data_IF_108738716586
#
_entry.id   IF_108738716586
#
_cell.length_a   1.000
_cell.length_b   1.000
_cell.length_c   1.000
_cell.angle_alpha   90.00
_cell.angle_beta   90.00
_cell.angle_gamma   90.00
#
_symmetry.space_group_name_H-M   'P 1'
#
loop_
_entity.id
_entity.type
_entity.pdbx_description
1 polymer ?
#
# COMPACT_ATOMS: atom_id res chain seq x y z
N UNK A 1 -29.11 -3.30 -50.97
CA UNK A 1 -29.47 -2.38 -49.92
C UNK A 1 -29.37 -3.44 -48.59
N UNK A 2 -29.68 -5.16 -48.60
CA UNK A 2 -29.44 -5.84 -47.32
C UNK A 2 -27.84 -6.19 -47.05
N UNK A 3 -26.45 -6.30 -47.72
CA UNK A 3 -25.71 -6.96 -47.61
C UNK A 3 -24.28 -5.74 -46.55
N UNK A 4 -24.94 -4.63 -46.81
CA UNK A 4 -23.77 -3.73 -46.06
C UNK A 4 -24.31 -3.94 -44.62
N UNK A 5 -25.23 -4.25 -44.13
CA UNK A 5 -25.57 -3.79 -42.59
C UNK A 5 -25.40 -5.14 -41.71
N UNK A 6 -25.27 -6.18 -42.30
CA UNK A 6 -24.46 -7.79 -41.80
C UNK A 6 -22.99 -7.32 -41.14
N UNK A 7 -22.07 -7.05 -42.52
CA UNK A 7 -20.89 -6.53 -41.80
C UNK A 7 -20.42 -5.65 -40.87
N UNK A 8 -21.87 -4.51 -40.62
CA UNK A 8 -20.93 -4.06 -39.90
C UNK A 8 -21.79 -4.45 -38.16
N UNK A 9 -22.42 -5.70 -38.34
CA UNK A 9 -22.75 -5.94 -37.24
C UNK A 9 -21.95 -7.17 -36.81
N UNK A 10 -21.06 -7.52 -37.37
CA UNK A 10 -19.78 -8.88 -37.20
C UNK A 10 -18.91 -8.10 -36.53
N UNK A 11 -18.75 -6.89 -37.21
CA UNK A 11 -17.11 -6.06 -36.24
C UNK A 11 -17.65 -5.66 -34.65
N UNK A 12 -18.59 -5.27 -34.54
CA UNK A 12 -18.98 -4.66 -33.06
C UNK A 12 -19.22 -5.71 -32.22
N UNK A 13 -19.32 -7.20 -32.45
CA UNK A 13 -19.65 -8.15 -31.45
C UNK A 13 -18.07 -8.83 -31.41
N UNK A 14 -16.80 -8.42 -31.71
CA UNK A 14 -15.63 -8.63 -31.71
C UNK A 14 -14.76 -7.62 -30.64
N UNK A 15 -15.65 -6.45 -30.29
CA UNK A 15 -15.22 -5.76 -29.47
C UNK A 15 -15.34 -6.02 -27.70
N UNK A 16 -16.17 -6.84 -27.58
CA UNK A 16 -16.31 -7.41 -26.33
C UNK A 16 -15.62 -8.44 -25.63
N UNK A 17 -14.96 -8.92 -26.06
CA UNK A 17 -14.01 -10.16 -25.57
C UNK A 17 -13.16 -9.22 -24.56
N UNK A 18 -14.22 -9.54 -22.91
CA UNK A 18 -13.58 -8.94 -22.04
C UNK A 18 -12.11 -9.12 -21.90
N UNK A 19 -11.28 -8.10 -21.66
CA UNK A 19 -9.84 -8.28 -21.35
C UNK A 19 -9.92 -8.98 -19.71
N UNK A 20 -9.55 -10.28 -20.00
CA UNK A 20 -9.08 -11.31 -18.79
C UNK A 20 -7.95 -10.96 -17.91
N UNK A 21 -7.75 -9.71 -17.38
CA UNK A 21 -6.38 -9.24 -16.58
C UNK A 21 -5.96 -10.40 -15.98
N UNK A 22 -4.78 -11.04 -16.76
CA UNK A 22 -4.05 -11.90 -16.07
C UNK A 22 -2.95 -11.13 -15.39
N UNK A 23 -2.83 -12.08 -14.14
CA UNK A 23 -1.80 -11.44 -12.97
C UNK A 23 -0.88 -11.57 -13.39
N UNK A 24 0.18 -10.13 -12.98
CA UNK A 24 1.52 -9.51 -13.81
C UNK A 24 2.41 -10.78 -13.62
N UNK A 25 3.07 -10.89 -14.34
CA UNK A 25 4.56 -11.89 -14.36
C UNK A 25 5.61 -11.32 -13.59
N UNK A 26 6.67 -12.05 -13.27
CA UNK A 26 7.18 -12.35 -12.12
C UNK A 26 8.13 -11.00 -12.87
N UNK A 27 8.72 -11.16 -14.23
CA UNK A 27 9.57 -9.97 -14.44
C UNK A 27 8.60 -8.54 -14.75
N UNK A 28 7.25 -8.55 -15.09
CA UNK A 28 6.59 -7.51 -14.97
C UNK A 28 6.24 -6.68 -14.02
N UNK A 29 5.81 -7.74 -13.07
CA UNK A 29 5.49 -7.51 -11.12
C UNK A 29 7.44 -6.74 -10.71
N UNK A 30 8.58 -7.35 -11.02
CA UNK A 30 9.94 -6.76 -11.18
C UNK A 30 9.83 -5.15 -11.54
N UNK A 31 9.81 -4.88 -12.70
CA UNK A 31 9.85 -4.01 -13.58
C UNK A 31 8.96 -2.94 -12.91
N UNK A 32 8.18 -3.12 -12.48
CA UNK A 32 6.82 -1.92 -12.00
C UNK A 32 7.26 -1.63 -10.53
N UNK A 33 8.00 -3.16 -9.69
CA UNK A 33 8.50 -2.21 -8.45
C UNK A 33 9.43 -1.80 -8.78
N UNK A 34 10.74 -1.48 -9.68
CA UNK A 34 11.59 -0.31 -10.02
C UNK A 34 11.01 0.56 -10.63
N UNK A 35 10.10 0.47 -11.08
CA UNK A 35 9.83 1.68 -11.60
C UNK A 35 9.01 2.39 -10.49
N UNK A 36 8.28 2.19 -9.59
CA UNK A 36 7.34 2.50 -8.34
C UNK A 36 9.15 3.25 -7.65
N UNK A 37 9.79 1.98 -7.10
CA UNK A 37 10.62 3.15 -6.11
C UNK A 37 11.63 4.13 -6.91
N UNK A 38 12.11 4.04 -8.33
CA UNK A 38 12.90 4.81 -8.74
C UNK A 38 11.77 6.08 -9.30
N UNK A 39 10.90 5.98 -9.94
CA UNK A 39 10.41 7.28 -10.30
C UNK A 39 9.04 8.01 -9.88
N UNK A 40 8.18 7.14 -9.36
CA UNK A 40 6.87 7.32 -8.74
C UNK A 40 6.77 7.73 -7.11
N UNK A 41 7.79 6.76 -6.52
CA UNK A 41 7.75 7.51 -5.26
C UNK A 41 9.30 8.43 -5.07
N UNK A 42 8.82 9.50 -4.33
CA UNK A 42 10.12 10.51 -4.57
C UNK A 42 10.68 10.77 -2.70
N UNK A 43 11.99 11.82 -2.33
CA UNK A 43 12.40 11.18 -1.35
C UNK A 43 13.54 10.39 -0.68
N UNK A 44 14.06 10.28 -2.06
CA UNK A 44 14.94 8.75 -2.09
C UNK A 44 15.92 9.05 -0.76
N UNK A 45 16.48 9.88 -0.77
CA UNK A 45 18.18 10.31 -0.43
C UNK A 45 17.58 11.09 1.13
N UNK A 46 16.32 11.31 1.12
CA UNK A 46 15.42 11.87 2.38
C UNK A 46 15.89 10.60 3.98
N UNK A 47 16.87 11.22 4.69
CA UNK A 47 16.53 10.05 6.11
C UNK A 47 15.52 10.42 7.08
N UNK A 48 15.54 9.62 8.11
CA UNK A 48 14.39 9.83 8.88
C UNK A 48 15.44 11.13 10.13
N UNK A 49 15.19 12.07 10.20
CA UNK A 49 16.25 12.98 11.24
C UNK A 49 15.97 12.18 12.70
N UNK A 50 14.77 11.36 13.42
CA UNK A 50 14.77 10.64 14.26
C UNK A 50 15.62 9.64 15.10
N UNK A 51 16.22 9.45 15.75
CA UNK A 51 16.89 8.38 15.97
C UNK A 51 15.86 7.01 16.76
N UNK A 52 15.97 5.80 16.13
CA UNK A 52 15.65 4.78 16.53
C UNK A 52 15.31 4.42 18.26
N UNK A 53 15.12 5.06 19.07
CA UNK A 53 14.56 4.93 20.13
C UNK A 53 13.76 4.03 20.75
N UNK A 54 13.66 3.30 21.53
CA UNK A 54 12.25 2.87 22.27
C UNK A 54 11.04 3.66 22.05
N UNK A 55 11.26 5.06 22.84
CA UNK A 55 10.40 5.85 22.48
C UNK A 55 9.94 6.39 21.56
N UNK A 56 10.43 6.79 20.47
CA UNK A 56 9.82 7.52 19.14
C UNK A 56 9.14 6.13 18.14
N UNK A 57 9.71 4.98 18.53
CA UNK A 57 9.12 3.61 18.03
C UNK A 57 7.82 3.79 18.79
N UNK A 58 7.80 3.60 19.72
CA UNK A 58 6.23 3.65 20.77
C UNK A 58 5.19 4.79 20.41
N UNK A 59 5.80 6.00 20.12
CA UNK A 59 5.01 7.33 19.45
C UNK A 59 4.66 6.87 17.83
N UNK A 60 5.78 6.09 17.24
CA UNK A 60 5.35 5.53 15.67
C UNK A 60 3.98 4.37 16.14
N UNK A 61 3.92 4.14 17.06
CA UNK A 61 3.09 2.53 16.86
C UNK A 61 1.83 3.32 17.61
N UNK A 62 2.55 4.27 18.59
CA UNK A 62 0.88 5.36 18.79
C UNK A 62 -0.03 5.85 17.85
N UNK A 63 0.69 6.60 16.62
CA UNK A 63 0.15 7.57 15.51
C UNK A 63 -0.37 5.86 14.36
N UNK A 64 -0.14 4.95 14.15
CA UNK A 64 -0.32 4.30 13.57
C UNK A 64 -1.47 3.13 14.34
N UNK A 65 -1.35 3.09 15.04
CA UNK A 65 -2.69 2.53 15.90
C UNK A 65 -3.90 3.40 15.75
N UNK A 66 -3.95 4.83 15.80
CA UNK A 66 -4.96 5.62 15.26
C UNK A 66 -5.15 5.63 13.51
N UNK A 67 -4.51 5.61 12.86
CA UNK A 67 -4.86 5.62 11.42
C UNK A 67 -4.23 4.70 10.58
N UNK A 68 -3.84 3.60 10.98
CA UNK A 68 -3.05 3.13 10.11
C UNK A 68 -3.84 1.51 9.93
N UNK A 69 -4.39 1.00 11.31
CA UNK A 69 -4.41 -0.51 11.25
C UNK A 69 -5.80 -0.65 10.97
N UNK A 70 -6.45 -0.13 10.26
CA UNK A 70 -8.02 -0.23 9.65
C UNK A 70 -7.66 -1.02 8.51
N UNK A 71 -6.61 -0.34 7.73
CA UNK A 71 -6.48 -1.51 6.70
C UNK A 71 -4.59 -2.19 6.38
N UNK A 72 -4.21 -1.88 7.49
CA UNK A 72 -2.84 -2.53 7.76
C UNK A 72 -2.50 -3.61 8.84
N UNK A 73 -3.99 -3.43 9.84
CA UNK A 73 -3.82 -4.85 11.11
C UNK A 73 -2.83 -3.97 11.88
N UNK A 74 -3.40 -4.17 13.46
CA UNK A 74 -2.70 -4.02 14.52
C UNK A 74 -1.14 -4.37 14.85
N UNK A 75 -1.00 -5.31 13.64
CA UNK A 75 0.67 -5.33 13.73
C UNK A 75 1.39 -4.78 12.20
N UNK A 76 0.99 -4.47 11.37
CA UNK A 76 1.05 -3.91 9.55
C UNK A 76 1.34 -5.01 9.01
N UNK A 77 0.74 -6.16 9.19
CA UNK A 77 1.07 -7.58 8.36
C UNK A 77 -0.63 -7.93 7.82
N UNK A 78 -1.35 -7.32 8.07
CA UNK A 78 -2.71 -6.98 7.43
C UNK A 78 -3.74 -8.76 8.46
N UNK A 79 -3.21 -8.45 9.48
CA UNK A 79 -3.65 -9.98 10.69
C UNK A 79 -5.40 -9.68 10.81
N UNK A 80 -5.98 -10.14 10.71
CA UNK A 80 -7.51 -9.98 11.22
C UNK A 80 -8.38 -9.14 10.35
N UNK A 81 -7.57 -8.40 8.83
CA UNK A 81 -7.92 -7.95 8.07
C UNK A 81 -8.57 -8.24 6.44
N UNK A 82 -9.98 -8.13 6.84
CA UNK A 82 -11.37 -9.54 5.86
C UNK A 82 -11.02 -8.42 4.71
N UNK A 83 -10.81 -7.43 4.08
CA UNK A 83 -10.78 -7.12 3.09
C UNK A 83 -9.26 -7.04 1.99
N UNK A 84 -8.39 -6.86 2.92
CA UNK A 84 -6.72 -6.62 2.86
C UNK A 84 -6.52 -6.72 1.63
N UNK A 85 -6.86 -8.16 1.41
CA UNK A 85 -6.39 -8.80 -0.41
C UNK A 85 -7.24 -8.79 -1.52
N UNK A 86 -8.94 -8.04 -1.00
CA UNK A 86 -9.43 -8.07 -1.71
C UNK A 86 -9.78 -6.74 -2.62
N UNK A 87 -8.84 -5.70 -1.97
CA UNK A 87 -8.73 -4.15 -2.82
C UNK A 87 -7.87 -4.49 -4.17
N UNK A 88 -7.90 -3.72 -4.86
CA UNK A 88 -7.20 -3.45 -5.94
C UNK A 88 -6.38 -2.27 -6.27
N UNK A 89 -4.91 -2.45 -6.13
CA UNK A 89 -4.15 -3.29 -5.92
C UNK A 89 -4.66 -3.69 -4.13
N UNK A 90 -3.98 -4.83 -4.01
CA UNK A 90 -4.19 -5.64 -2.51
C UNK A 90 -3.18 -5.02 -1.58
N UNK A 91 -4.01 -4.62 0.38
CA UNK A 91 -2.98 -3.98 1.12
C UNK A 91 -1.72 -4.86 1.27
N UNK A 92 -0.64 -4.05 0.99
CA UNK A 92 0.70 -4.63 0.96
C UNK A 92 0.78 -4.79 2.45
N UNK A 93 1.35 -6.61 3.05
CA UNK A 93 2.10 -6.30 4.56
C UNK A 93 3.33 -5.22 4.61
N UNK A 94 3.18 -4.64 5.46
CA UNK A 94 4.17 -3.87 5.88
C UNK A 94 5.50 -4.11 6.07
N UNK A 95 5.46 -5.39 6.32
CA UNK A 95 7.09 -6.00 7.12
C UNK A 95 7.44 -7.06 5.61
N UNK A 96 6.51 -7.25 4.21
CA UNK A 96 7.05 -7.74 3.09
C UNK A 96 8.43 -6.68 2.68
N UNK A 97 9.37 -8.03 2.04
CA UNK A 97 10.32 -7.82 1.39
C UNK A 97 10.46 -6.27 0.41
N UNK A 98 9.19 -6.28 -0.56
CA UNK A 98 8.48 -5.12 -1.54
C UNK A 98 8.45 -3.55 -0.15
N UNK A 99 7.86 -3.88 0.74
CA UNK A 99 7.87 -2.38 1.65
C UNK A 99 9.09 -2.01 2.18
N UNK A 100 10.09 -3.23 2.81
CA UNK A 100 10.87 -2.47 3.61
C UNK A 100 12.03 -2.75 2.71
N UNK A 101 12.15 -2.85 1.30
CA UNK A 101 13.23 -2.14 0.09
C UNK A 101 13.70 -0.82 0.09
N UNK A 102 11.51 -0.09 0.51
CA UNK A 102 11.57 1.78 0.31
C UNK A 102 12.86 2.54 1.23
N UNK A 103 13.13 3.61 0.98
CA UNK A 103 14.01 4.02 2.17
C UNK A 103 12.91 4.60 2.85
N UNK A 104 13.44 4.88 4.21
CA UNK A 104 12.58 5.56 5.17
C UNK A 104 12.31 6.94 4.16
N UNK A 105 12.82 7.80 3.61
CA UNK A 105 12.12 9.06 3.13
C UNK A 105 11.38 8.56 1.59
N UNK A 106 11.53 7.73 1.27
CA UNK A 106 10.21 6.98 0.67
C UNK A 106 8.96 6.28 1.29
N UNK A 107 8.98 6.13 2.28
CA UNK A 107 8.00 5.49 3.26
C UNK A 107 7.03 6.42 3.82
N UNK A 108 8.61 7.90 3.95
CA UNK A 108 7.50 9.37 4.87
C UNK A 108 6.76 9.54 3.61
N UNK A 109 6.95 9.88 2.04
CA UNK A 109 6.22 10.56 0.99
C UNK A 109 5.21 9.30 0.72
N UNK A 110 5.07 8.30 1.05
CA UNK A 110 4.28 7.22 0.71
C UNK A 110 3.27 7.42 1.45
N UNK A 111 3.55 7.64 2.57
CA UNK A 111 2.57 8.05 4.40
C UNK A 111 1.92 9.41 3.78
N UNK A 112 2.51 10.60 3.39
CA UNK A 112 2.39 12.08 2.94
C UNK A 112 1.04 12.21 1.91
N UNK A 113 1.90 11.18 1.03
CA UNK A 113 0.71 11.57 -0.62
C UNK A 113 -0.04 10.66 -0.51
N UNK A 114 -0.10 9.64 0.24
CA UNK A 114 -0.89 8.24 -0.20
C UNK A 114 -0.35 7.49 -1.26
N UNK A 115 -1.46 7.09 -1.56
CA UNK A 115 -1.19 6.07 -3.01
C UNK A 115 -2.44 5.93 -3.82
N UNK A 116 -2.87 6.89 -4.53
CA UNK A 116 -3.60 6.92 -5.74
C UNK A 116 -3.39 5.76 -6.81
N UNK A 117 -4.51 4.89 -7.37
CA UNK A 117 -5.85 4.72 -7.00
C UNK A 117 -6.09 3.96 -5.97
N UNK A 118 -4.87 3.56 -4.82
CA UNK A 118 -4.94 2.37 -4.10
C UNK A 118 -5.90 2.34 -3.17
N UNK A 119 -6.49 3.47 -2.77
CA UNK A 119 -7.59 3.66 -1.46
C UNK A 119 -6.77 3.96 -0.60
N UNK A 120 -5.42 4.30 0.02
CA UNK A 120 -4.58 4.44 1.01
C UNK A 120 -4.65 6.29 1.08
N UNK A 121 -5.14 7.06 1.75
CA UNK A 121 -4.67 8.40 1.92
C UNK A 121 -3.70 9.12 2.05
N UNK A 122 -3.91 10.07 1.94
CA UNK A 122 -2.50 11.28 2.23
C UNK A 122 -2.87 11.61 3.90
N UNK A 123 -1.66 11.71 3.99
CA UNK A 123 -1.67 12.12 5.69
C UNK A 123 -1.40 13.23 6.31
N UNK A 124 -0.74 13.96 5.06
CA UNK A 124 -0.38 15.31 5.40
C UNK A 124 -1.18 16.34 5.75
N UNK A 125 -1.08 16.84 6.75
CA UNK A 125 -2.10 18.45 7.78
C UNK A 125 -2.90 16.93 8.36
N UNK A 126 -2.55 16.05 8.77
CA UNK A 126 -3.78 14.87 9.49
C UNK A 126 -2.50 14.94 10.41
N UNK A 127 -1.19 14.57 10.07
CA UNK A 127 -0.15 14.01 11.03
C UNK A 127 0.85 15.24 10.91
N UNK A 128 1.57 14.93 11.80
CA UNK A 128 2.75 16.01 11.67
C UNK A 128 4.11 15.30 11.31
N UNK A 129 5.09 15.89 11.06
CA UNK A 129 5.69 15.49 10.17
C UNK A 129 6.83 14.54 11.46
N UNK A 130 6.61 14.69 12.65
CA UNK A 130 7.57 13.87 13.63
C UNK A 130 6.52 12.43 13.99
N UNK A 131 5.10 12.39 13.55
CA UNK A 131 4.81 11.33 13.57
C UNK A 131 4.87 10.46 12.48
N UNK A 132 4.74 10.97 11.62
CA UNK A 132 5.19 10.47 10.41
C UNK A 132 6.66 9.67 10.17
N UNK A 133 7.58 10.47 10.88
CA UNK A 133 9.05 9.76 10.85
C UNK A 133 8.85 8.89 12.26
N UNK A 134 7.86 9.22 13.65
CA UNK A 134 8.14 7.97 14.20
C UNK A 134 7.47 6.40 13.44
N UNK A 135 6.14 6.79 12.55
CA UNK A 135 5.33 6.18 12.06
C UNK A 135 6.51 5.14 11.46
N UNK A 136 7.27 5.62 10.25
CA UNK A 136 8.40 5.04 9.30
C UNK A 136 9.57 3.80 10.58
N UNK A 137 9.91 4.49 11.87
CA UNK A 137 10.52 3.95 12.45
C UNK A 137 9.76 2.74 13.02
N UNK A 138 8.16 2.80 13.59
CA UNK A 138 7.41 1.52 14.06
C UNK A 138 7.27 0.77 12.93
N UNK A 139 7.35 0.76 11.60
CA UNK A 139 6.94 0.09 10.39
C UNK A 139 8.45 -0.84 9.94
N UNK A 140 9.67 -0.10 10.36
CA UNK A 140 10.72 -0.58 10.59
C UNK A 140 11.05 -2.07 11.56
N UNK A 141 10.32 -1.77 12.66
CA UNK A 141 10.15 -2.51 13.97
C UNK A 141 8.96 -3.14 13.97
N UNK A 142 8.17 -3.16 13.27
CA UNK A 142 7.17 -4.37 13.38
C UNK A 142 6.80 -5.73 14.14
N UNK A 143 6.11 -5.95 15.08
CA UNK A 143 5.93 -7.62 15.72
C UNK A 143 5.91 -8.46 14.57
N UNK A 144 6.30 -9.36 15.30
CA UNK A 144 6.00 -10.78 14.05
C UNK A 144 3.83 -10.85 13.95
N UNK A 145 3.49 -11.60 12.48
CA UNK A 145 2.71 -11.40 12.40
C UNK A 145 1.78 -12.21 13.37
N UNK A 146 0.47 -11.95 13.71
CA UNK A 146 -0.47 -11.89 14.30
C UNK A 146 -0.21 -12.26 15.71
N UNK A 147 0.99 -11.25 16.51
CA UNK A 147 1.46 -11.71 17.89
C UNK A 147 0.40 -10.79 18.31
N UNK A 148 -0.42 -9.20 18.15
CA UNK A 148 -0.71 -8.57 18.72
C UNK A 148 -2.48 -8.68 18.93
N UNK A 149 -3.01 -10.20 17.69
CA UNK A 149 -4.33 -10.38 18.06
C UNK A 149 -4.58 -10.17 16.58
N UNK A 150 -6.32 -10.52 16.40
CA UNK A 150 -7.10 -9.46 15.19
C UNK A 150 -7.75 -8.11 15.94
N UNK A 151 -8.00 -7.22 15.19
CA UNK A 151 -8.65 -6.05 15.45
C UNK A 151 -10.09 -6.25 15.50
N UNK A 152 -10.22 -5.87 17.45
CA UNK A 152 -11.51 -6.17 17.84
C UNK A 152 -12.72 -5.52 16.90
N UNK A 153 -12.43 -4.16 16.14
CA UNK A 153 -13.29 -3.54 15.40
C UNK A 153 -14.80 -4.50 14.38
N UNK A 154 -13.47 -5.70 14.04
CA UNK A 154 -14.04 -6.34 12.70
C UNK A 154 -14.82 -8.27 13.52
N UNK A 155 -15.09 -7.77 15.07
CA UNK A 155 -15.53 -8.95 15.50
C UNK A 155 -17.16 -8.82 15.75
N UNK A 156 -17.88 -7.80 15.30
CA UNK A 156 -19.06 -7.15 15.04
C UNK A 156 -20.16 -7.27 14.31
#
# INVERSE_FOLDING_TARGET
>A
MRLRIAIFGLTCASLVSGCKATPPGKTETWVMTQAKHSILVHNKKEKNPLPATPENIAAGKEAFSHYCIACHGVDGQNTGVPFADRLSPPVPSLASRSVQSYTDGQLKWVIDNGIAPSGMPASSGILSDDEIWSTVLYIRNLPPAGSLGDPSFYDQ
#
